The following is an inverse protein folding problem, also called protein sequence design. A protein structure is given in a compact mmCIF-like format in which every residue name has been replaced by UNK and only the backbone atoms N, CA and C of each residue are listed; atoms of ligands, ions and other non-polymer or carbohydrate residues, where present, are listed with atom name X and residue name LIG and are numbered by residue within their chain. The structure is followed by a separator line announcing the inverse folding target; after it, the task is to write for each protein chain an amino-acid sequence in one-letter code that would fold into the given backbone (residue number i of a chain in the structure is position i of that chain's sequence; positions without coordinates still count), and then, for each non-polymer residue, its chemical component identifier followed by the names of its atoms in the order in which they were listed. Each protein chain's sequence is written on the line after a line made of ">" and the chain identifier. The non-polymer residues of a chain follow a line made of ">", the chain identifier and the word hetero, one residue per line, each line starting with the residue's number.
data_IF_249788929976
#
_entry.id   IF_249788929976
#
_cell.length_a   1.000
_cell.length_b   1.000
_cell.length_c   1.000
_cell.angle_alpha   90.00
_cell.angle_beta   90.00
_cell.angle_gamma   90.00
#
_symmetry.space_group_name_H-M   'P 1'
#
loop_
_entity.id
_entity.type
_entity.pdbx_description
1 polymer ?
#
# COMPACT_ATOMS: atom_id res chain seq x y z
N UNK A 1 -20.87 -4.34 -16.71
CA UNK A 1 -21.73 -4.61 -15.28
C UNK A 1 -22.15 -2.79 -14.53
N UNK A 2 -23.22 -2.84 -14.00
CA UNK A 2 -23.42 -1.91 -13.00
C UNK A 2 -23.01 -2.13 -11.65
N UNK A 3 -23.06 -1.01 -10.94
CA UNK A 3 -22.14 -0.86 -9.50
C UNK A 3 -22.85 -1.62 -8.63
N UNK A 4 -24.32 -1.93 -8.57
CA UNK A 4 -24.91 -3.01 -8.05
C UNK A 4 -24.43 -4.21 -7.75
N UNK A 5 -24.76 -4.86 -9.27
CA UNK A 5 -23.94 -6.31 -9.73
C UNK A 5 -22.74 -6.56 -8.93
N UNK A 6 -21.94 -5.42 -9.14
CA UNK A 6 -20.51 -5.28 -8.40
C UNK A 6 -20.11 -5.50 -6.65
N UNK A 7 -21.08 -4.74 -6.38
CA UNK A 7 -21.53 -4.84 -4.75
C UNK A 7 -21.91 -6.56 -4.70
N UNK A 8 -23.42 -6.69 -5.34
CA UNK A 8 -23.38 -8.19 -4.80
C UNK A 8 -22.94 -9.25 -4.79
N UNK A 9 -21.86 -9.04 -5.72
CA UNK A 9 -21.30 -10.12 -6.11
C UNK A 9 -19.36 -10.60 -5.08
N UNK A 10 -19.32 -9.02 -4.55
CA UNK A 10 -18.74 -8.22 -3.48
C UNK A 10 -19.35 -9.72 -2.21
N UNK A 11 -20.68 -8.83 -2.04
CA UNK A 11 -21.12 -9.35 -0.93
C UNK A 11 -21.21 -11.39 -1.05
N UNK A 12 -21.89 -11.77 -1.86
CA UNK A 12 -21.62 -12.95 -2.32
C UNK A 12 -20.51 -14.05 -1.66
N UNK A 13 -19.50 -13.10 -1.69
CA UNK A 13 -17.90 -13.77 -1.95
C UNK A 13 -17.46 -13.44 -0.85
N UNK A 14 -18.32 -12.64 0.16
CA UNK A 14 -17.47 -11.98 1.90
C UNK A 14 -16.77 -11.02 1.77
N UNK A 15 -16.35 -10.63 0.61
CA UNK A 15 -15.09 -10.00 0.02
C UNK A 15 -15.75 -8.30 -0.23
N UNK A 16 -14.43 -7.17 -0.14
CA UNK A 16 -14.73 -5.88 -0.74
C UNK A 16 -15.24 -6.01 -2.14
N UNK A 17 -15.64 -4.56 -2.19
CA UNK A 17 -15.31 -4.27 -3.49
C UNK A 17 -14.64 -2.99 -3.50
N UNK A 18 -13.26 -3.08 -3.77
CA UNK A 18 -12.28 -1.53 -3.57
C UNK A 18 -11.90 -1.15 -5.11
N UNK A 19 -11.68 0.01 -4.85
CA UNK A 19 -11.33 0.97 -6.20
C UNK A 19 -9.75 0.85 -6.81
N UNK A 20 -9.36 0.24 -7.49
CA UNK A 20 -8.02 -0.08 -7.33
C UNK A 20 -6.68 1.10 -7.95
N UNK A 21 -7.93 1.94 -9.03
CA UNK A 21 -7.19 2.79 -9.66
C UNK A 21 -8.46 3.68 -10.34
N UNK A 22 -7.98 4.69 -10.64
CA UNK A 22 -8.75 5.90 -11.54
C UNK A 22 -8.80 6.31 -13.17
N UNK A 23 -9.05 5.65 -13.69
CA UNK A 23 -9.06 5.92 -15.23
C UNK A 23 -9.95 6.56 -15.38
N UNK A 24 -9.59 7.97 -15.52
CA UNK A 24 -11.11 9.10 -15.95
C UNK A 24 -12.37 8.91 -16.06
N UNK A 25 -12.45 7.72 -16.97
CA UNK A 25 -13.68 7.34 -17.88
C UNK A 25 -14.40 6.41 -17.11
N UNK A 26 -13.47 5.60 -16.36
CA UNK A 26 -13.74 3.58 -15.93
C UNK A 26 -12.78 3.68 -14.81
N UNK A 27 -13.19 3.81 -13.26
CA UNK A 27 -13.31 3.30 -12.32
C UNK A 27 -12.78 1.88 -12.17
N UNK A 28 -11.24 1.37 -12.20
CA UNK A 28 -10.68 -0.17 -12.41
C UNK A 28 -11.21 -0.53 -10.59
N UNK A 29 -12.78 -1.02 -10.75
CA UNK A 29 -12.34 -2.16 -9.70
C UNK A 29 -12.18 -3.56 -9.41
N UNK A 30 -11.95 -4.27 -7.98
CA UNK A 30 -11.60 -5.51 -8.00
C UNK A 30 -12.12 -5.67 -6.63
N UNK A 31 -12.68 -7.15 -6.44
CA UNK A 31 -12.91 -7.72 -5.49
C UNK A 31 -11.65 -8.24 -4.81
N UNK A 32 -11.76 -7.80 -3.53
CA UNK A 32 -10.86 -8.21 -2.57
C UNK A 32 -10.93 -7.78 -1.06
N UNK A 33 -10.46 -8.46 -0.20
CA UNK A 33 -10.18 -7.98 1.10
C UNK A 33 -9.10 -6.65 1.52
N UNK A 34 -9.53 -5.79 1.52
CA UNK A 34 -8.59 -4.92 1.42
C UNK A 34 -8.04 -4.55 3.22
N UNK A 35 -8.48 -5.20 4.23
CA UNK A 35 -7.05 -5.33 5.07
C UNK A 35 -6.30 -6.10 5.05
N UNK A 36 -6.24 -7.00 4.37
CA UNK A 36 -5.28 -8.09 3.92
C UNK A 36 -3.92 -7.04 3.28
N UNK A 37 -4.80 -6.46 1.99
CA UNK A 37 -3.51 -5.56 1.17
C UNK A 37 -2.96 -4.26 2.06
N UNK A 38 -3.90 -3.92 3.16
CA UNK A 38 -3.17 -2.68 3.56
C UNK A 38 -2.57 -3.11 4.78
N UNK A 39 -2.29 -4.51 5.18
CA UNK A 39 -1.38 -5.48 5.97
C UNK A 39 -0.20 -5.47 4.90
N UNK A 40 -0.11 -6.28 4.09
CA UNK A 40 0.76 -6.67 2.94
C UNK A 40 1.43 -5.34 2.27
N UNK A 41 0.75 -4.13 1.94
CA UNK A 41 1.23 -2.78 1.92
C UNK A 41 2.54 -1.75 3.12
N UNK A 42 1.29 -2.00 4.32
CA UNK A 42 2.56 -1.70 4.86
C UNK A 42 3.90 -2.47 5.29
N UNK A 43 3.78 -3.32 4.87
CA UNK A 43 4.55 -4.75 5.41
C UNK A 43 5.97 -4.29 4.28
N UNK A 44 5.50 -4.13 3.00
CA UNK A 44 5.96 -4.56 1.76
C UNK A 44 7.02 -2.78 2.20
N UNK A 45 6.57 -1.36 2.77
CA UNK A 45 6.90 -0.26 3.04
C UNK A 45 7.86 -0.32 4.07
N UNK A 46 7.53 -0.90 4.97
CA UNK A 46 8.79 -1.50 6.18
C UNK A 46 9.97 -2.13 5.63
N UNK A 47 10.18 -3.07 4.64
CA UNK A 47 10.74 -3.56 4.32
C UNK A 47 11.59 -2.92 3.17
N UNK A 48 11.25 -2.21 2.43
CA UNK A 48 11.45 -1.49 1.57
C UNK A 48 12.23 0.09 1.94
N UNK A 49 11.60 0.34 3.37
CA UNK A 49 12.92 1.39 4.29
C UNK A 49 14.16 0.81 4.68
N UNK A 50 14.57 1.64 3.39
CA UNK A 50 16.32 1.21 3.86
C UNK A 50 16.74 2.06 4.86
N UNK A 51 17.65 1.46 6.35
CA UNK A 51 17.84 2.22 7.29
C UNK A 51 19.08 3.23 6.91
N UNK A 52 18.70 4.35 6.98
CA UNK A 52 19.26 5.55 6.51
C UNK A 52 20.65 5.51 7.37
N UNK A 53 21.83 5.11 6.75
CA UNK A 53 23.04 5.00 7.48
C UNK A 53 23.94 6.68 7.79
N UNK A 54 23.36 6.76 9.27
CA UNK A 54 24.10 8.39 9.31
C UNK A 54 25.44 8.41 9.29
N UNK A 55 26.13 8.71 8.41
CA UNK A 55 27.79 9.02 8.71
C UNK A 55 27.90 9.89 9.66
N UNK A 56 28.62 9.41 10.90
CA UNK A 56 29.10 10.27 11.88
C UNK A 56 30.62 10.49 11.86
N UNK A 57 30.89 11.95 11.35
CA UNK A 57 31.87 12.92 10.88
C UNK A 57 32.78 12.88 12.58
N UNK A 58 33.87 12.11 13.09
CA UNK A 58 34.90 12.66 13.82
C UNK A 58 35.87 13.75 13.83
N UNK A 59 35.48 15.12 14.29
CA UNK A 59 36.47 16.02 13.76
C UNK A 59 37.90 15.66 15.10
N UNK A 60 39.08 15.28 14.77
CA UNK A 60 40.10 15.44 15.22
C UNK A 60 40.69 16.02 15.33
N UNK A 61 40.91 17.32 16.51
CA UNK A 61 41.99 18.40 16.15
C UNK A 61 42.99 17.62 17.11
N UNK A 62 44.38 17.96 16.51
CA UNK A 62 45.84 17.26 16.88
C UNK A 62 46.05 18.45 18.22
N UNK A 63 45.95 17.91 19.35
CA UNK A 63 46.60 19.13 20.85
C UNK A 63 48.28 19.07 20.46
N UNK A 64 49.05 20.45 19.75
CA UNK A 64 49.91 20.80 19.90
C UNK A 64 50.17 21.77 21.10
#
# INVERSE_FOLDING_TARGET
>A
MSTHAAIELAQSQSMDLVVVGRQEINPVCRIMDYSKKRYDQKRKRQQSKQTKTQLKEIKMRPVI
#
